data_IF_783175888391
#
_entry.id   IF_783175888391
#
_cell.length_a   1.000
_cell.length_b   1.000
_cell.length_c   1.000
_cell.angle_alpha   90.00
_cell.angle_beta   90.00
_cell.angle_gamma   90.00
#
_symmetry.space_group_name_H-M   'P 1'
#
loop_
_entity.id
_entity.type
_entity.pdbx_description
1 polymer ?
#
# COMPACT_ATOMS: atom_id res chain seq x y z
N UNK A 1 -1.70 15.54 -4.05
CA UNK A 1 0.22 16.34 -4.52
C UNK A 1 -0.51 17.53 -5.05
N UNK A 2 0.03 18.65 -4.86
CA UNK A 2 0.10 20.15 -6.12
C UNK A 2 0.36 19.59 -7.53
N UNK A 3 -0.91 19.91 -8.54
CA UNK A 3 -0.62 19.87 -9.69
C UNK A 3 -0.05 20.49 -10.30
N UNK A 4 0.67 21.70 -9.99
CA UNK A 4 1.98 22.41 -10.28
C UNK A 4 3.19 21.19 -10.59
N UNK A 5 3.35 20.21 -9.73
CA UNK A 5 4.37 19.29 -9.33
C UNK A 5 4.18 18.34 -10.15
N UNK A 6 3.10 18.06 -10.59
CA UNK A 6 3.04 17.14 -12.00
C UNK A 6 3.60 17.67 -13.15
N UNK A 7 2.78 18.96 -13.39
CA UNK A 7 3.15 19.57 -15.12
C UNK A 7 4.64 20.13 -15.02
N UNK A 8 5.19 20.45 -13.92
CA UNK A 8 6.55 21.57 -13.95
C UNK A 8 7.69 20.19 -13.92
N UNK A 9 7.34 18.87 -12.99
CA UNK A 9 8.46 18.56 -12.67
C UNK A 9 8.43 16.90 -13.05
N UNK A 10 6.71 16.90 -13.14
CA UNK A 10 6.42 15.08 -14.05
C UNK A 10 6.12 14.43 -12.95
N UNK A 11 5.81 14.75 -11.57
CA UNK A 11 5.66 14.20 -10.51
C UNK A 11 6.68 13.71 -9.59
N UNK A 12 6.18 12.36 -9.17
CA UNK A 12 7.11 11.44 -8.83
C UNK A 12 8.37 10.86 -9.51
N UNK A 13 8.42 11.01 -10.32
CA UNK A 13 9.59 10.68 -11.57
C UNK A 13 10.55 11.41 -11.16
N UNK A 14 10.53 12.82 -10.49
CA UNK A 14 11.63 13.90 -10.27
C UNK A 14 12.31 13.62 -8.87
N UNK A 15 13.28 13.66 -8.67
CA UNK A 15 13.80 13.41 -7.42
C UNK A 15 13.86 14.28 -6.68
N UNK A 16 13.75 16.15 -7.24
CA UNK A 16 13.70 16.90 -6.69
C UNK A 16 12.16 17.01 -5.52
N UNK A 17 11.48 15.98 -5.81
CA UNK A 17 10.13 15.97 -5.45
C UNK A 17 10.26 15.75 -3.82
N UNK A 18 10.94 14.74 -3.65
CA UNK A 18 11.95 14.44 -2.29
C UNK A 18 11.89 15.26 -1.36
N UNK A 19 13.08 16.32 -1.77
CA UNK A 19 13.18 17.92 -1.25
C UNK A 19 11.75 19.07 -1.00
N UNK A 20 11.17 18.69 -1.69
CA UNK A 20 9.42 18.91 -1.47
C UNK A 20 9.19 18.69 -0.46
N UNK A 21 8.52 17.13 -0.53
CA UNK A 21 8.35 17.03 0.22
C UNK A 21 8.70 16.90 1.76
N UNK A 22 9.69 16.72 1.96
CA UNK A 22 10.82 16.83 3.03
C UNK A 22 10.20 18.38 3.97
N UNK A 23 10.40 19.50 3.22
CA UNK A 23 9.89 20.83 3.60
C UNK A 23 8.36 20.82 4.07
N UNK A 24 7.97 20.53 3.44
CA UNK A 24 6.46 20.44 3.29
C UNK A 24 6.45 19.40 5.34
N UNK A 25 6.70 18.39 5.16
CA UNK A 25 6.99 17.67 6.66
C UNK A 25 7.54 18.16 7.45
N UNK A 26 8.62 18.92 7.54
CA UNK A 26 8.98 19.57 8.38
C UNK A 26 8.38 20.74 9.07
N UNK A 27 7.25 21.66 7.64
CA UNK A 27 7.21 23.03 8.45
C UNK A 27 5.42 22.28 9.05
N UNK A 28 5.03 21.10 8.41
CA UNK A 28 3.56 20.29 9.17
C UNK A 28 3.86 20.40 10.59
N UNK A 29 4.90 19.32 10.50
CA UNK A 29 5.29 18.55 12.38
C UNK A 29 5.92 19.48 13.04
N UNK A 30 7.05 20.67 12.62
CA UNK A 30 6.82 21.49 13.12
C UNK A 30 5.66 22.74 13.79
N UNK A 31 4.71 22.95 13.33
CA UNK A 31 3.42 23.79 13.79
C UNK A 31 2.62 22.69 14.57
N UNK A 32 2.57 21.39 14.18
CA UNK A 32 1.79 20.31 14.91
C UNK A 32 1.83 19.65 16.41
N UNK A 33 3.44 19.78 16.39
CA UNK A 33 4.09 18.38 17.27
C UNK A 33 3.49 18.27 18.48
N UNK A 34 2.77 19.29 18.76
CA UNK A 34 2.55 19.14 20.03
C UNK A 34 0.48 19.09 20.08
N UNK A 35 -0.02 18.76 19.41
CA UNK A 35 -1.41 18.53 18.81
C UNK A 35 -1.54 17.22 17.91
N UNK A 36 -1.10 16.80 17.26
CA UNK A 36 -1.35 15.85 16.23
C UNK A 36 0.19 14.82 17.03
N UNK A 37 0.13 13.23 17.69
CA UNK A 37 0.50 12.48 18.17
C UNK A 37 0.82 11.53 16.85
N UNK A 38 -0.41 11.55 15.94
CA UNK A 38 -0.18 9.67 15.37
C UNK A 38 0.01 10.18 14.05
N UNK A 39 0.85 9.84 12.79
CA UNK A 39 1.03 10.33 11.14
C UNK A 39 1.18 9.24 10.94
N UNK A 40 0.69 9.52 9.46
CA UNK A 40 1.46 8.14 8.11
C UNK A 40 1.71 9.72 6.96
N UNK A 41 2.58 8.83 6.03
CA UNK A 41 3.42 9.96 5.39
C UNK A 41 2.54 9.95 3.80
N UNK A 42 2.62 8.59 3.27
CA UNK A 42 1.51 8.21 1.96
C UNK A 42 0.49 6.95 2.12
N UNK A 43 -0.96 8.14 1.62
CA UNK A 43 -1.78 6.88 2.22
C UNK A 43 -1.35 6.00 0.77
N UNK A 44 -2.00 4.75 0.64
CA UNK A 44 -2.24 3.36 0.26
C UNK A 44 -1.10 3.57 -0.91
N UNK A 45 0.39 3.51 -0.19
CA UNK A 45 1.58 3.89 -1.34
C UNK A 45 1.89 2.50 -2.14
N UNK A 46 1.29 1.45 -1.86
CA UNK A 46 1.23 0.23 -2.59
C UNK A 46 0.29 0.13 -3.65
N UNK A 47 -0.67 1.49 -4.25
CA UNK A 47 -1.74 0.93 -5.20
C UNK A 47 -1.20 1.16 -6.44
N UNK A 48 0.00 1.59 -6.27
CA UNK A 48 0.72 1.89 -7.71
C UNK A 48 1.43 0.80 -8.09
N UNK A 49 1.57 -0.91 -7.74
CA UNK A 49 1.44 -1.92 -7.76
C UNK A 49 1.06 -2.08 -9.14
N UNK A 50 -0.63 -1.45 -9.36
CA UNK A 50 -1.40 -2.18 -10.47
C UNK A 50 -0.96 -0.69 -11.31
N UNK A 51 0.31 -0.43 -11.96
CA UNK A 51 0.45 0.76 -12.55
C UNK A 51 -0.29 0.08 -14.25
N UNK A 52 -0.99 -0.79 -14.73
CA UNK A 52 -1.65 -0.88 -16.08
C UNK A 52 -2.54 0.02 -16.13
N UNK A 53 -3.34 0.33 -14.95
CA UNK A 53 -4.45 1.14 -14.84
C UNK A 53 -4.13 2.82 -14.42
N UNK A 54 -4.49 4.07 -14.58
CA UNK A 54 -4.22 5.33 -14.85
C UNK A 54 -4.39 5.80 -13.10
N UNK A 55 -5.14 5.43 -12.67
CA UNK A 55 -5.86 5.94 -11.07
C UNK A 55 -4.80 5.91 -10.13
N UNK A 56 -4.60 4.70 -10.08
CA UNK A 56 -2.90 4.78 -9.31
C UNK A 56 -1.73 5.53 -8.86
N UNK A 57 -1.00 5.20 -10.23
CA UNK A 57 0.17 6.38 -10.61
C UNK A 57 -0.06 7.44 -10.27
N UNK A 58 -1.07 7.94 -10.89
CA UNK A 58 -1.57 9.32 -11.11
C UNK A 58 -1.91 10.12 -9.56
N UNK A 59 -2.77 9.08 -8.87
CA UNK A 59 -3.22 9.85 -7.45
C UNK A 59 -2.03 9.31 -6.45
N UNK A 60 -1.07 8.23 -6.59
CA UNK A 60 -0.60 7.82 -5.54
C UNK A 60 1.17 9.35 -5.58
N UNK A 61 1.27 8.84 -7.16
CA UNK A 61 2.51 9.36 -7.52
C UNK A 61 2.72 10.94 -8.85
N UNK A 62 1.14 10.88 -8.97
CA UNK A 62 1.58 12.53 -9.90
C UNK A 62 1.84 11.86 -11.21
N UNK A 63 1.85 10.43 -11.65
CA UNK A 63 2.13 9.81 -12.77
C UNK A 63 1.46 10.24 -13.95
N UNK A 64 1.46 11.14 -14.78
CA UNK A 64 1.08 10.69 -16.20
C UNK A 64 1.85 10.00 -16.94
N UNK A 65 1.53 8.66 -17.31
CA UNK A 65 1.97 8.09 -18.67
C UNK A 65 1.90 8.66 -19.88
N UNK A 66 3.19 8.74 -21.07
CA UNK A 66 3.08 8.81 -22.25
C UNK A 66 2.52 7.77 -23.41
N UNK A 67 1.35 8.04 -24.07
CA UNK A 67 1.37 6.94 -25.12
C UNK A 67 2.70 6.23 -25.15
N UNK A 68 2.30 4.79 -25.28
CA UNK A 68 3.49 3.75 -25.63
C UNK A 68 4.65 3.61 -24.95
N UNK A 69 4.12 4.50 -24.13
CA UNK A 69 5.54 4.44 -22.65
C UNK A 69 5.33 2.94 -21.48
N UNK A 70 6.31 2.14 -21.32
CA UNK A 70 6.26 1.27 -20.49
C UNK A 70 6.24 1.71 -19.08
N UNK A 71 5.44 1.52 -19.11
CA UNK A 71 4.80 1.81 -16.98
C UNK A 71 5.41 1.14 -15.91
N UNK A 72 5.92 0.06 -16.10
CA UNK A 72 6.32 -0.22 -15.16
C UNK A 72 7.99 -0.20 -14.51
N UNK A 73 9.20 0.66 -15.77
CA UNK A 73 9.89 0.81 -15.25
C UNK A 73 9.99 2.81 -14.74
N UNK A 74 8.50 3.36 -14.90
CA UNK A 74 8.77 4.69 -14.58
C UNK A 74 7.99 4.65 -12.79
N UNK A 75 6.73 3.13 -13.15
CA UNK A 75 6.23 3.31 -11.36
C UNK A 75 7.99 2.84 -10.38
N UNK A 76 8.36 1.95 -10.70
CA UNK A 76 9.33 1.82 -9.82
C UNK A 76 10.57 2.76 -9.35
N UNK A 77 10.85 3.65 -10.32
CA UNK A 77 11.52 4.62 -9.82
C UNK A 77 10.34 5.83 -8.61
N UNK A 78 9.62 5.93 -9.52
CA UNK A 78 8.20 6.84 -8.66
C UNK A 78 7.89 6.45 -7.04
N UNK A 79 7.29 5.25 -6.81
CA UNK A 79 7.49 4.13 -5.37
C UNK A 79 8.84 4.03 -4.62
N UNK A 80 10.17 3.86 -5.50
CA UNK A 80 11.24 4.52 -4.77
C UNK A 80 11.22 5.69 -4.19
N UNK A 81 11.25 6.75 -4.87
CA UNK A 81 11.56 8.14 -4.86
C UNK A 81 10.37 8.58 -3.19
N UNK A 82 9.62 7.71 -3.60
CA UNK A 82 8.19 8.18 -2.39
C UNK A 82 9.09 7.14 -1.08
N UNK A 83 8.84 6.37 -1.31
CA UNK A 83 9.26 5.45 0.12
C UNK A 83 11.13 5.96 0.55
N UNK A 84 11.83 7.00 -0.48
CA UNK A 84 12.51 7.40 0.43
C UNK A 84 12.64 8.54 1.11
N UNK A 85 11.56 9.53 0.59
CA UNK A 85 11.34 10.64 1.11
C UNK A 85 10.95 10.74 3.24
N UNK A 86 10.37 10.04 3.21
CA UNK A 86 9.89 10.29 4.91
C UNK A 86 11.11 9.48 5.46
N UNK A 87 11.79 8.60 5.32
CA UNK A 87 12.85 8.02 5.78
C UNK A 87 13.85 9.17 5.47
N UNK A 88 14.28 10.25 4.78
CA UNK A 88 14.98 10.97 4.60
C UNK A 88 14.24 12.30 5.34
N UNK A 89 12.97 12.76 5.64
CA UNK A 89 13.00 13.43 6.71
C UNK A 89 13.29 12.86 7.90
N UNK A 90 12.72 11.80 8.51
CA UNK A 90 13.01 11.13 9.52
C UNK A 90 14.16 10.93 10.36
N UNK A 91 15.27 10.79 8.87
CA UNK A 91 16.46 11.11 9.38
C UNK A 91 17.09 12.85 9.55
N UNK A 92 16.23 13.62 9.00
CA UNK A 92 17.01 14.96 9.38
C UNK A 92 16.36 15.68 10.07
N UNK A 93 14.91 15.60 10.89
CA UNK A 93 14.08 16.82 11.53
C UNK A 93 13.00 15.87 12.46
N UNK A 94 12.65 14.66 11.79
CA UNK A 94 11.66 14.22 12.99
C UNK A 94 11.73 13.84 14.54
N UNK A 95 13.15 13.30 14.92
CA UNK A 95 13.26 13.07 16.17
C UNK A 95 13.93 14.47 17.08
N UNK A 96 14.36 15.05 16.33
CA UNK A 96 14.76 16.52 16.60
C UNK A 96 13.44 17.39 16.93
N UNK A 97 12.27 17.25 16.17
CA UNK A 97 11.26 18.47 16.56
C UNK A 97 10.43 18.00 17.83
N UNK A 98 10.12 16.47 17.39
CA UNK A 98 9.48 15.79 18.62
C UNK A 98 9.32 14.66 18.84
N UNK A 99 10.20 13.61 20.13
CA UNK A 99 10.63 12.79 19.82
C UNK A 99 9.46 11.34 20.21
N UNK A 100 8.10 12.02 21.01
CA UNK A 100 7.10 11.35 20.99
C UNK A 100 6.33 11.02 20.23
N UNK A 101 6.74 11.57 18.64
CA UNK A 101 5.55 11.43 17.43
C UNK A 101 5.58 9.72 17.17
N UNK A 102 4.73 9.44 16.83
CA UNK A 102 4.70 8.14 15.76
C UNK A 102 4.33 8.11 14.57
N UNK A 103 5.14 7.73 13.90
CA UNK A 103 4.99 7.75 12.45
C UNK A 103 4.93 6.47 11.60
N UNK A 104 4.24 6.29 11.10
CA UNK A 104 3.20 4.94 10.29
C UNK A 104 4.08 5.19 8.91
N UNK A 105 3.88 3.63 8.31
CA UNK A 105 3.21 3.74 6.78
C UNK A 105 1.99 3.53 6.59
N UNK A 106 1.48 3.68 5.57
CA UNK A 106 -0.20 3.72 5.02
C UNK A 106 0.20 2.82 4.00
N UNK A 107 -0.45 1.03 4.16
CA UNK A 107 -0.12 0.17 3.49
C UNK A 107 -2.19 -0.09 2.82
N UNK A 108 -2.83 -0.45 1.66
CA UNK A 108 -3.55 -1.09 0.95
C UNK A 108 -3.46 -2.45 1.53
N UNK A 109 -4.42 -3.13 1.63
CA UNK A 109 -3.98 -4.67 2.46
C UNK A 109 -5.47 -5.44 1.95
N UNK A 110 -4.73 -5.67 0.78
CA UNK A 110 -5.70 -6.74 0.23
C UNK A 110 -5.23 -8.18 -0.04
N UNK A 111 -5.20 -8.94 1.13
CA UNK A 111 -4.40 -10.28 0.82
C UNK A 111 -4.91 -11.14 -0.25
N UNK A 112 -4.22 -11.86 -0.76
CA UNK A 112 -3.77 -12.66 -2.17
C UNK A 112 -3.99 -14.19 -1.97
N UNK A 113 -4.88 -14.46 -1.89
CA UNK A 113 -5.39 -16.24 -1.88
C UNK A 113 -4.76 -16.59 -3.14
N UNK A 114 -4.02 -17.95 -2.93
CA UNK A 114 -4.15 -19.28 -3.89
C UNK A 114 -5.48 -19.61 -4.06
N UNK A 115 -6.49 -19.84 -5.59
CA UNK A 115 -7.28 -20.80 -5.49
C UNK A 115 -7.69 -21.76 -5.28
N UNK A 116 -6.59 -22.33 -5.38
CA UNK A 116 -6.39 -23.92 -4.86
C UNK A 116 -5.11 -24.41 -4.40
N UNK A 117 -5.31 -25.83 -3.45
CA UNK A 117 -3.97 -26.28 -3.10
C UNK A 117 -2.64 -26.01 -3.73
N UNK A 118 -2.89 -26.34 -5.61
CA UNK A 118 -1.83 -26.64 -6.36
C UNK A 118 -0.71 -25.89 -6.17
N UNK A 119 0.46 -26.75 -6.56
CA UNK A 119 1.36 -25.81 -6.14
C UNK A 119 1.85 -24.69 -6.62
N UNK A 120 1.40 -23.92 -8.44
CA UNK A 120 1.39 -23.06 -8.69
C UNK A 120 0.77 -22.46 -8.39
N UNK A 121 -0.49 -22.35 -7.76
CA UNK A 121 -1.71 -21.15 -7.23
C UNK A 121 -0.89 -20.67 -5.80
N UNK A 122 -0.21 -21.44 -5.63
CA UNK A 122 0.40 -21.38 -3.78
C UNK A 122 1.55 -20.27 -4.37
N UNK A 123 2.58 -20.56 -5.22
CA UNK A 123 3.71 -19.67 -5.56
C UNK A 123 2.83 -18.47 -6.40
N UNK A 124 1.96 -18.31 -7.18
CA UNK A 124 1.49 -17.21 -7.43
C UNK A 124 1.09 -16.27 -6.45
N UNK A 125 0.45 -16.76 -5.41
CA UNK A 125 -0.33 -15.83 -4.30
C UNK A 125 1.28 -15.12 -4.03
N UNK A 126 2.03 -16.25 -3.17
CA UNK A 126 3.36 -15.57 -2.82
C UNK A 126 4.17 -14.46 -3.69
N UNK A 127 4.21 -14.62 -5.16
CA UNK A 127 5.03 -13.77 -5.83
C UNK A 127 3.69 -12.67 -6.07
N UNK A 128 2.58 -12.76 -5.86
CA UNK A 128 1.46 -11.50 -5.93
C UNK A 128 1.65 -10.77 -4.64
N UNK A 129 1.97 -11.46 -3.45
CA UNK A 129 2.53 -10.78 -2.13
C UNK A 129 3.59 -10.36 -2.08
N UNK A 130 4.55 -10.80 -2.64
CA UNK A 130 5.88 -9.92 -3.15
C UNK A 130 5.57 -8.71 -3.74
N UNK A 131 5.01 -8.70 -4.65
CA UNK A 131 5.18 -7.63 -5.79
C UNK A 131 4.21 -6.71 -5.22
N UNK A 132 2.93 -6.65 -4.71
CA UNK A 132 2.39 -5.68 -3.70
C UNK A 132 2.97 -5.00 -2.25
N UNK A 133 3.76 -6.18 -1.76
CA UNK A 133 4.20 -5.69 -0.58
C UNK A 133 5.44 -5.20 -0.10
N UNK A 134 6.22 -5.10 -0.76
CA UNK A 134 7.29 -4.84 -0.67
C UNK A 134 7.46 -3.53 -0.24
N UNK A 135 6.80 -2.41 -0.50
CA UNK A 135 6.76 -0.99 -0.03
C UNK A 135 6.87 -1.09 1.45
N UNK A 136 6.13 -2.28 1.97
CA UNK A 136 6.27 -2.40 3.45
C UNK A 136 7.39 -2.92 4.24
N UNK A 137 8.33 -3.86 3.45
CA UNK A 137 9.39 -4.15 3.73
C UNK A 137 10.67 -2.84 3.82
N UNK A 138 10.24 -2.06 2.33
CA UNK A 138 11.02 -0.93 2.66
C UNK A 138 11.22 0.15 4.04
N UNK A 139 9.55 0.17 4.35
CA UNK A 139 9.33 1.02 5.56
C UNK A 139 9.59 0.67 7.00
N UNK A 140 9.37 -0.51 6.62
CA UNK A 140 10.18 -1.51 8.30
C UNK A 140 11.09 -1.82 8.07
N UNK A 141 11.43 -2.43 7.41
CA UNK A 141 13.12 -3.13 7.70
C UNK A 141 14.11 -1.81 7.00
N UNK A 142 13.91 -1.22 6.23
CA UNK A 142 14.63 -0.14 5.55
C UNK A 142 15.17 -0.56 4.33
N UNK A 143 14.71 -1.93 3.54
CA UNK A 143 15.66 -2.41 2.76
C UNK A 143 15.06 -2.93 2.08
N UNK A 144 15.23 -3.18 0.27
CA UNK A 144 14.88 -3.76 -0.63
C UNK A 144 14.83 -5.33 -0.39
N UNK A 145 13.64 -5.92 -0.54
CA UNK A 145 13.64 -7.79 -0.20
C UNK A 145 14.29 -8.09 -1.53
N UNK A 146 15.08 -9.15 -1.42
CA UNK A 146 16.06 -10.03 -2.15
C UNK A 146 15.43 -10.13 -3.49
N UNK A 147 14.11 -11.02 -3.23
CA UNK A 147 13.02 -11.41 -4.15
C UNK A 147 12.96 -9.98 -5.29
N UNK A 148 12.75 -8.73 -4.70
CA UNK A 148 12.57 -7.39 -5.79
C UNK A 148 13.78 -7.36 -6.66
N UNK A 149 14.73 -7.34 -5.98
CA UNK A 149 15.95 -7.02 -6.44
C UNK A 149 16.32 -7.85 -7.91
N UNK A 150 16.11 -9.32 -7.58
CA UNK A 150 16.21 -10.61 -8.78
C UNK A 150 15.25 -10.30 -9.33
N UNK A 151 13.80 -9.84 -9.34
CA UNK A 151 13.42 -9.57 -10.37
C UNK A 151 13.52 -8.02 -11.20
N UNK A 152 14.66 -7.13 -10.70
CA UNK A 152 14.85 -5.95 -10.87
C UNK A 152 16.36 -6.67 -12.08
N UNK A 153 17.05 -7.18 -11.74
CA UNK A 153 17.98 -8.12 -12.70
C UNK A 153 17.22 -8.93 -13.78
N UNK A 154 16.23 -9.82 -13.85
CA UNK A 154 15.71 -10.26 -14.68
C UNK A 154 14.88 -9.16 -15.87
N UNK A 155 14.38 -8.03 -15.14
CA UNK A 155 13.33 -7.28 -15.86
C UNK A 155 14.96 -6.59 -16.46
N UNK A 156 15.86 -5.82 -16.41
CA UNK A 156 16.86 -4.79 -16.29
C UNK A 156 16.84 -3.83 -16.20
N UNK A 157 16.13 -3.63 -15.01
CA UNK A 157 15.82 -2.28 -14.31
C UNK A 157 16.32 -2.20 -13.32
N UNK A 158 17.29 -1.14 -13.57
CA UNK A 158 18.24 0.05 -12.99
C UNK A 158 17.90 0.79 -12.20
N UNK A 159 17.40 0.75 -11.15
CA UNK A 159 16.93 1.93 -10.26
C UNK A 159 18.57 3.11 -9.62
N UNK A 160 18.25 3.88 -9.85
CA UNK A 160 18.73 5.17 -9.29
C UNK A 160 19.00 4.99 -7.51
N UNK A 161 19.70 4.22 -6.59
CA UNK A 161 19.41 4.11 -5.33
C UNK A 161 20.99 4.48 -4.97
N UNK A 162 21.03 5.71 -4.33
CA UNK A 162 22.39 6.17 -3.77
C UNK A 162 22.60 5.55 -2.34
N UNK A 163 23.77 5.74 -1.68
CA UNK A 163 24.30 5.41 -0.87
C UNK A 163 23.35 6.33 0.65
N UNK A 164 23.05 7.01 0.01
CA UNK A 164 22.13 8.30 0.77
C UNK A 164 20.91 8.14 1.00
N UNK A 165 20.59 7.27 -0.24
CA UNK A 165 19.37 6.67 -0.17
C UNK A 165 19.07 5.32 1.41
N UNK A 166 20.29 4.43 0.95
CA UNK A 166 20.04 3.00 1.65
C UNK A 166 20.50 3.07 3.08
N UNK A 167 21.13 4.30 3.41
CA UNK A 167 21.51 5.11 4.69
C UNK A 167 19.62 5.24 5.26
N UNK A 168 19.64 6.47 4.38
CA UNK A 168 17.90 7.03 4.78
C UNK A 168 17.44 6.30 5.17
N UNK A 169 16.87 4.69 4.35
CA UNK A 169 15.75 4.17 4.37
C UNK A 169 16.12 3.53 5.77
N UNK A 170 17.75 2.63 6.07
CA UNK A 170 17.61 1.98 7.00
C UNK A 170 17.43 2.78 8.45
N UNK A 171 18.08 4.11 8.62
CA UNK A 171 17.57 5.03 9.84
C UNK A 171 16.33 5.27 10.09
N UNK A 172 15.26 5.67 8.78
CA UNK A 172 14.10 6.21 9.07
C UNK A 172 12.83 5.59 8.77
N UNK A 173 13.29 4.39 9.46
CA UNK A 173 12.31 3.18 9.44
C UNK A 173 10.48 3.63 10.38
N UNK A 174 9.50 2.92 10.33
CA UNK A 174 8.41 3.25 10.49
C UNK A 174 8.05 2.88 12.22
N UNK A 175 7.08 3.44 12.66
CA UNK A 175 6.93 2.99 13.95
C UNK A 175 5.59 2.10 14.30
N UNK A 176 5.05 2.02 13.35
CA UNK A 176 3.61 1.56 13.36
C UNK A 176 3.36 1.15 11.74
N UNK A 177 2.24 0.11 11.52
CA UNK A 177 1.92 -0.25 9.73
C UNK A 177 0.46 -0.18 10.20
N UNK A 178 -0.01 1.34 9.33
CA UNK A 178 -1.36 1.85 9.32
C UNK A 178 -1.90 1.38 7.96
N UNK A 179 -2.82 0.55 7.98
CA UNK A 179 -3.20 -0.10 6.49
C UNK A 179 -4.69 0.16 6.96
N UNK A 180 -5.77 -0.16 5.37
CA UNK A 180 -6.97 -0.10 4.78
C UNK A 180 -7.17 -1.71 5.05
N UNK A 181 -8.11 -1.83 4.96
CA UNK A 181 -8.58 -3.27 4.24
C UNK A 181 -10.37 -3.45 4.46
N UNK A 182 -11.06 -4.02 2.78
CA UNK A 182 -12.20 -3.76 2.60
C UNK A 182 -12.54 -5.19 1.31
N UNK A 183 -11.58 -6.02 1.51
CA UNK A 183 -11.81 -7.16 0.62
C UNK A 183 -10.34 -7.88 0.58
N UNK A 184 -10.18 -9.07 0.30
CA UNK A 184 -9.37 -10.12 -0.54
C UNK A 184 -9.61 -10.68 -1.52
N UNK A 185 -8.31 -10.85 -2.36
CA UNK A 185 -8.62 -11.50 -3.93
C UNK A 185 -7.76 -12.81 -3.71
N UNK A 186 -8.15 -13.25 -5.02
CA UNK A 186 -7.55 -14.37 -5.13
C UNK A 186 -7.08 -14.69 -6.83
N UNK A 187 -6.14 -15.63 -7.05
CA UNK A 187 -5.25 -15.63 -7.69
C UNK A 187 -4.70 -17.68 -8.39
N UNK A 188 -4.80 -17.47 -9.45
CA UNK A 188 -4.42 -18.68 -9.74
C UNK A 188 -3.47 -19.03 -11.16
N UNK A 189 -2.17 -19.68 -10.95
CA UNK A 189 -1.31 -19.97 -11.99
C UNK A 189 -1.74 -20.11 -12.96
N UNK A 190 -1.61 -19.71 -14.34
CA UNK A 190 -1.87 -20.14 -15.60
C UNK A 190 -0.57 -20.93 -16.45
N UNK A 191 -1.00 -21.14 -17.88
CA UNK A 191 -0.19 -21.67 -18.79
C UNK A 191 0.72 -20.69 -19.64
N UNK A 192 0.14 -19.89 -19.98
CA UNK A 192 0.73 -18.59 -20.61
C UNK A 192 1.52 -17.55 -19.50
N UNK A 193 1.35 -18.31 -18.13
CA UNK A 193 2.68 -17.08 -17.53
C UNK A 193 3.26 -18.57 -16.20
N UNK A 194 4.47 -18.89 -17.79
CA UNK A 194 5.53 -19.77 -16.43
C UNK A 194 6.13 -19.05 -15.61
N UNK A 195 6.21 -17.64 -15.91
CA UNK A 195 7.27 -17.04 -14.57
C UNK A 195 6.34 -16.56 -13.34
N UNK A 196 5.31 -16.75 -13.34
CA UNK A 196 4.39 -16.41 -12.22
C UNK A 196 4.69 -15.19 -11.93
N UNK A 197 4.85 -14.16 -12.73
CA UNK A 197 4.83 -12.89 -12.59
C UNK A 197 3.45 -12.24 -12.76
N UNK A 198 3.29 -11.43 -11.57
CA UNK A 198 1.94 -10.53 -11.04
C UNK A 198 1.52 -9.87 -11.75
N UNK A 199 0.50 -9.44 -12.52
CA UNK A 199 0.03 -8.47 -13.25
C UNK A 199 -1.59 -8.39 -12.67
N UNK A 200 -1.51 -7.28 -11.88
CA UNK A 200 -3.11 -7.20 -11.56
C UNK A 200 -4.09 -7.46 -12.10
N UNK A 201 -4.19 -6.95 -13.22
CA UNK A 201 -5.11 -6.51 -14.32
C UNK A 201 -5.60 -7.77 -14.55
N UNK A 202 -4.76 -9.09 -14.70
CA UNK A 202 -5.03 -10.37 -15.48
C UNK A 202 -4.76 -11.48 -14.60
N UNK A 203 -4.11 -11.09 -13.19
CA UNK A 203 -3.79 -12.46 -12.36
C UNK A 203 -5.13 -13.08 -11.76
N UNK A 204 -5.58 -11.84 -11.34
CA UNK A 204 -6.68 -12.11 -10.49
C UNK A 204 -8.29 -12.69 -10.49
N UNK A 205 -8.23 -13.66 -9.56
CA UNK A 205 -10.07 -14.66 -9.70
C UNK A 205 -10.32 -13.94 -9.02
N UNK A 206 -11.84 -14.54 -9.14
CA UNK A 206 -13.17 -14.40 -8.14
C UNK A 206 -12.92 -15.67 -6.97
N UNK A 207 -12.94 -15.43 -5.54
CA UNK A 207 -13.00 -16.16 -4.84
C UNK A 207 -14.28 -16.71 -4.85
N UNK A 208 -14.60 -17.96 -4.86
CA UNK A 208 -16.03 -18.30 -4.99
C UNK A 208 -16.71 -18.79 -3.90
N UNK A 209 -16.17 -18.31 -2.50
CA UNK A 209 -16.55 -18.71 -1.14
C UNK A 209 -16.86 -17.48 -0.59
N UNK A 210 -17.00 -15.88 -1.27
CA UNK A 210 -17.21 -14.83 -0.47
C UNK A 210 -18.46 -14.35 -1.68
N UNK A 211 -18.96 -13.56 -0.64
CA UNK A 211 -19.81 -12.30 -1.58
C UNK A 211 -19.11 -11.13 -1.95
N UNK A 212 -19.86 -10.61 -2.90
CA UNK A 212 -19.37 -9.15 -3.40
C UNK A 212 -20.89 -7.67 -3.03
N UNK A 213 -19.85 -6.80 -3.02
CA UNK A 213 -20.66 -5.52 -3.09
C UNK A 213 -21.43 -5.51 -4.75
N UNK A 214 -22.16 -4.24 -4.70
CA UNK A 214 -22.47 -3.97 -6.40
C UNK A 214 -21.36 -3.74 -6.84
N UNK A 215 -20.12 -3.46 -5.91
CA UNK A 215 -18.90 -2.26 -7.12
C UNK A 215 -17.97 -3.84 -7.32
N UNK A 216 -18.38 -4.96 -7.28
CA UNK A 216 -17.39 -6.38 -7.15
C UNK A 216 -16.54 -6.33 -5.73
N UNK A 217 -16.72 -5.93 -5.21
CA UNK A 217 -15.60 -5.77 -3.93
C UNK A 217 -16.20 -7.18 -3.14
N UNK A 218 -15.10 -8.05 -2.67
CA UNK A 218 -14.97 -9.23 -1.98
C UNK A 218 -15.72 -8.49 -0.47
N UNK A 219 -16.50 -9.68 -0.09
CA UNK A 219 -17.15 -9.42 1.51
C UNK A 219 -16.21 -10.86 2.26
N UNK A 220 -14.73 -9.80 2.64
CA UNK A 220 -13.97 -10.86 3.33
C UNK A 220 -13.62 -10.67 4.90
N UNK A 221 -14.55 -11.15 5.85
CA UNK A 221 -14.04 -10.40 7.50
C UNK A 221 -13.22 -11.30 7.89
N UNK A 222 -13.17 -12.67 7.71
CA UNK A 222 -12.07 -13.65 7.92
C UNK A 222 -10.22 -12.92 7.65
N UNK A 223 -10.38 -12.40 5.87
CA UNK A 223 -8.92 -11.70 5.48
C UNK A 223 -8.55 -10.54 6.34
N UNK A 224 -9.61 -9.77 7.34
CA UNK A 224 -8.83 -9.05 8.12
C UNK A 224 -7.82 -9.62 8.99
N UNK A 225 -8.60 -10.98 9.68
CA UNK A 225 -7.61 -11.44 10.29
C UNK A 225 -6.52 -11.89 10.15
N UNK A 226 -7.03 -12.84 8.74
CA UNK A 226 -5.33 -13.18 8.31
C UNK A 226 -4.40 -11.51 8.23
N UNK A 227 -5.13 -11.07 7.58
CA UNK A 227 -3.98 -9.73 7.29
C UNK A 227 -3.83 -9.51 8.54
N UNK A 228 -3.98 -9.19 9.54
CA UNK A 228 -3.64 -8.58 11.12
C UNK A 228 -2.41 -9.37 12.06
N UNK A 229 -2.63 -10.87 11.15
CA UNK A 229 -1.67 -11.99 11.60
C UNK A 229 -0.72 -12.23 10.71
N UNK A 230 -0.61 -11.51 9.39
CA UNK A 230 0.60 -12.05 8.41
C UNK A 230 1.18 -10.73 8.50
N UNK A 231 0.85 -9.60 8.82
CA UNK A 231 1.63 -8.42 9.37
C UNK A 231 2.36 -8.16 10.13
N UNK A 232 1.41 -8.86 11.72
CA UNK A 232 2.62 -9.34 13.10
C UNK A 232 3.66 -10.08 12.99
N UNK A 233 3.22 -11.21 12.08
CA UNK A 233 4.44 -12.27 11.42
C UNK A 233 5.54 -12.04 11.00
N UNK A 234 5.22 -11.01 10.14
CA UNK A 234 6.37 -10.15 9.11
C UNK A 234 7.00 -9.01 9.88
N UNK A 235 6.17 -8.26 10.41
CA UNK A 235 6.93 -7.20 11.31
C UNK A 235 6.78 -6.80 12.72
N UNK A 236 6.23 -7.20 13.72
CA UNK A 236 6.38 -7.39 14.63
C UNK A 236 5.94 -6.04 15.38
N UNK A 237 5.38 -5.09 14.62
CA UNK A 237 5.20 -3.51 14.67
C UNK A 237 3.43 -3.34 15.23
N UNK A 238 3.22 -2.33 15.87
CA UNK A 238 2.01 -2.06 16.19
C UNK A 238 1.32 -1.50 14.73
N UNK A 239 -0.09 -2.65 14.55
CA UNK A 239 -0.81 -1.99 13.63
C UNK A 239 -1.98 -1.05 14.05
N UNK A 240 -2.21 -0.69 13.08
CA UNK A 240 -3.57 0.52 12.94
C UNK A 240 -4.42 0.10 11.55
N UNK A 241 -5.83 -0.04 11.75
CA UNK A 241 -6.72 -0.22 11.02
C UNK A 241 -7.28 1.02 10.59
N UNK A 242 -6.84 2.00 9.71
CA UNK A 242 -6.92 3.11 9.63
C UNK A 242 -7.93 3.40 8.34
N UNK A 243 -8.67 2.24 7.78
CA UNK A 243 -9.80 2.22 6.78
C UNK A 243 -10.53 1.39 6.67
N UNK A 244 -11.58 1.03 6.73
CA UNK A 244 -12.62 -0.05 6.62
C UNK A 244 -13.98 0.55 6.41
N UNK A 245 -15.12 -0.42 5.68
CA UNK A 245 -16.11 0.49 5.73
C UNK A 245 -16.70 -0.58 3.87
N UNK A 246 -18.14 -0.21 3.91
CA UNK A 246 -18.96 -0.82 3.09
C UNK A 246 -19.47 0.06 2.16
N UNK A 247 -18.96 0.32 0.83
CA UNK A 247 -19.64 1.36 -0.01
C UNK A 247 -21.03 0.72 -0.45
N UNK A 248 -22.12 1.33 -0.46
CA UNK A 248 -23.62 1.02 -0.65
C UNK A 248 -24.40 2.15 -1.25
N UNK A 249 -25.68 1.70 -2.14
CA UNK A 249 -26.24 2.94 -2.82
C UNK A 249 -27.38 3.02 -1.05
N UNK A 250 -27.21 4.40 -0.65
CA UNK A 250 -28.21 4.37 0.71
C UNK A 250 -29.60 4.85 0.02
N UNK A 251 -30.96 3.89 0.18
CA UNK A 251 -32.04 4.66 0.72
C UNK A 251 -32.57 5.25 1.54
N UNK A 252 -33.94 6.74 1.15
CA UNK A 252 -34.09 7.82 2.34
C UNK A 252 -34.90 6.99 2.26
N UNK A 253 -35.56 6.82 3.63
CA UNK A 253 -37.03 6.43 4.52
C UNK A 253 -37.88 7.55 4.05
N UNK A 254 -39.45 7.29 4.22
CA UNK A 254 -40.22 8.36 4.36
C UNK A 254 -39.94 9.19 5.90
N UNK A 255 -39.49 8.64 6.76
CA UNK A 255 -39.43 9.37 8.01
C UNK A 255 -38.15 10.29 7.89
N UNK A 256 -37.10 10.29 6.53
CA UNK A 256 -35.85 10.36 6.37
C UNK A 256 -34.70 10.26 7.28
N UNK A 257 -35.18 8.63 7.99
CA UNK A 257 -34.10 7.76 8.22
C UNK A 257 -33.48 7.02 6.58
N UNK A 258 -32.10 6.47 7.00
CA UNK A 258 -31.90 5.64 6.58
C UNK A 258 -31.52 3.75 6.71
N UNK A 259 -32.12 3.24 6.11
CA UNK A 259 -31.75 1.54 6.90
C UNK A 259 -30.68 0.79 6.48
N UNK A 260 -29.47 0.81 7.37
CA UNK A 260 -28.11 0.65 6.47
C UNK A 260 -27.80 -0.29 7.08
N UNK A 261 -28.78 -1.70 7.60
CA UNK A 261 -28.28 -2.73 8.37
C UNK A 261 -27.30 -3.70 7.34
N UNK A 262 -27.15 -3.26 6.45
CA UNK A 262 -25.96 -4.17 5.40
C UNK A 262 -24.80 -3.33 6.08
N UNK A 263 -24.37 -2.16 5.91
CA UNK A 263 -23.28 -1.82 6.62
C UNK A 263 -22.84 -1.94 8.13
N UNK A 264 -24.22 -2.08 8.60
CA UNK A 264 -23.69 -2.64 9.91
C UNK A 264 -23.82 -4.44 10.14
N UNK A 265 -23.71 -4.53 9.60
CA UNK A 265 -23.36 -6.33 9.12
C UNK A 265 -22.25 -6.49 9.01
N UNK A 266 -21.30 -5.39 7.80
CA UNK A 266 -19.94 -5.51 7.37
C UNK A 266 -19.07 -4.97 8.27
N UNK A 267 -19.55 -4.28 8.50
CA UNK A 267 -18.41 -3.49 10.46
C UNK A 267 -18.51 -4.46 11.32
N UNK A 268 -19.71 -4.99 11.74
CA UNK A 268 -20.00 -5.86 12.67
C UNK A 268 -19.02 -6.83 12.66
N UNK A 269 -19.31 -7.96 11.55
CA UNK A 269 -18.18 -8.89 11.16
C UNK A 269 -16.97 -9.01 11.28
N UNK A 270 -16.53 -7.23 10.44
CA UNK A 270 -14.90 -7.37 10.31
C UNK A 270 -14.05 -6.61 12.04
N UNK A 271 -15.09 -6.02 12.77
CA UNK A 271 -14.77 -5.61 14.25
C UNK A 271 -14.54 -7.21 14.78
N UNK A 272 -15.48 -7.91 14.71
CA UNK A 272 -15.25 -9.33 15.15
C UNK A 272 -14.26 -10.49 15.17
N UNK A 273 -14.01 -10.22 13.47
CA UNK A 273 -12.63 -10.86 13.67
C UNK A 273 -11.28 -10.34 13.94
N UNK A 274 -10.99 -8.52 13.63
CA UNK A 274 -10.31 -7.97 14.61
C UNK A 274 -10.27 -8.51 15.68
N UNK A 275 -11.29 -8.21 16.30
CA UNK A 275 -10.99 -8.75 18.45
C UNK A 275 -10.41 -10.66 18.56
N UNK A 276 -10.56 -11.68 17.23
CA UNK A 276 -10.02 -12.57 17.55
C UNK A 276 -8.58 -12.63 16.76
N UNK A 277 -8.05 -11.63 16.39
CA UNK A 277 -6.97 -11.69 16.44
C UNK A 277 -5.88 -11.48 17.57
N UNK A 278 -4.92 -12.07 17.45
CA UNK A 278 -4.12 -12.25 18.94
C UNK A 278 -2.86 -11.09 18.85
N UNK A 279 -2.73 -10.46 17.86
CA UNK A 279 -1.98 -9.09 18.04
C UNK A 279 -2.34 -7.52 17.62
#
# INVERSE_FOLDING_TARGET
MPYHLVTEYGGWRNRKLIDFFVRFARVVFTRYQHKVKYWMTFNEINNQANFHEDFAPFTNSGLKYLPGEDREPVMFPGGALMSWSPARWRLKAAREINPSLQIGCMIAMCPIYPLSCAPNDMMMAMNAMHRRYWFTDVHVRGRYPQHLLNYFERRGFALDITEEDRVALTQGCVDYIGFSYYMSFATKATDDNPQLDYDESKSLVSNPYVQKSDWGWQIDPVGLRYSLNWFWDHYQLPLFIVENGFGAIDVREADGSVDDQYRIDYLSAHIAENEKSGC
#
